data_IF_151291503269
#
_entry.id   IF_151291503269
#
_cell.length_a   1.000
_cell.length_b   1.000
_cell.length_c   1.000
_cell.angle_alpha   90.00
_cell.angle_beta   90.00
_cell.angle_gamma   90.00
#
_symmetry.space_group_name_H-M   'P 1'
#
loop_
_entity.id
_entity.type
_entity.pdbx_description
1 polymer ?
#
# COMPACT_ATOMS: atom_id res chain seq x y z
N UNK A 1 -35.06 44.53 -34.73
CA UNK A 1 -33.85 43.28 -35.12
C UNK A 1 -32.99 42.73 -34.28
N UNK A 2 -32.99 41.58 -34.02
CA UNK A 2 -31.65 40.89 -33.55
C UNK A 2 -30.53 40.89 -33.05
N UNK A 3 -30.27 41.04 -31.70
CA UNK A 3 -29.26 40.90 -31.00
C UNK A 3 -28.87 39.53 -31.07
N UNK A 4 -28.13 38.77 -31.75
CA UNK A 4 -27.41 37.15 -31.88
C UNK A 4 -26.39 37.40 -30.57
N UNK A 5 -26.75 36.94 -29.49
CA UNK A 5 -25.70 36.48 -28.19
C UNK A 5 -25.21 35.29 -28.36
N UNK A 6 -24.22 34.79 -29.14
CA UNK A 6 -23.72 33.47 -29.50
C UNK A 6 -22.80 33.37 -28.14
N UNK A 7 -23.66 32.25 -27.18
CA UNK A 7 -22.76 31.58 -25.69
C UNK A 7 -22.49 30.32 -26.23
N UNK A 8 -21.21 30.43 -26.57
CA UNK A 8 -20.33 29.32 -26.81
C UNK A 8 -20.10 28.06 -25.26
N UNK A 9 -21.03 27.32 -25.30
CA UNK A 9 -20.91 26.75 -23.73
C UNK A 9 -19.56 25.70 -23.86
N UNK A 10 -18.88 25.66 -23.25
CA UNK A 10 -17.61 25.29 -22.93
C UNK A 10 -17.92 24.19 -22.50
N UNK A 11 -18.01 22.87 -23.05
CA UNK A 11 -18.36 21.46 -22.05
C UNK A 11 -16.92 20.68 -21.62
N UNK A 12 -16.47 21.24 -21.03
CA UNK A 12 -15.12 20.77 -20.08
C UNK A 12 -15.84 19.45 -19.29
N UNK A 13 -15.22 18.51 -20.33
CA UNK A 13 -16.21 17.04 -19.64
C UNK A 13 -14.53 16.26 -18.65
N UNK A 14 -15.55 16.99 -17.33
CA UNK A 14 -14.63 16.13 -16.31
C UNK A 14 -14.75 14.40 -16.58
N UNK A 15 -13.53 14.48 -16.08
CA UNK A 15 -13.33 12.97 -16.26
C UNK A 15 -13.26 12.29 -14.74
N UNK A 16 -14.52 11.35 -14.85
CA UNK A 16 -14.85 11.04 -13.52
C UNK A 16 -13.81 9.98 -12.84
N UNK A 17 -12.70 10.37 -12.08
CA UNK A 17 -11.67 9.08 -11.65
C UNK A 17 -12.79 8.25 -11.34
N UNK A 18 -13.21 6.66 -11.40
CA UNK A 18 -14.09 6.05 -10.68
C UNK A 18 -12.88 5.34 -9.82
N UNK A 19 -12.69 5.79 -8.33
CA UNK A 19 -12.17 4.71 -7.20
C UNK A 19 -12.79 4.13 -6.88
N UNK A 20 -12.50 3.02 -7.35
CA UNK A 20 -13.22 2.05 -6.41
C UNK A 20 -13.13 2.13 -5.25
N UNK A 21 -13.71 2.47 -4.28
CA UNK A 21 -13.98 2.51 -2.83
C UNK A 21 -14.29 0.97 -2.66
N UNK A 22 -12.88 0.16 -2.49
CA UNK A 22 -13.45 -1.30 -1.86
C UNK A 22 -14.32 -1.19 -0.52
N UNK A 23 -15.46 -1.82 -0.24
CA UNK A 23 -16.40 -1.66 0.99
C UNK A 23 -14.84 -1.84 2.17
N UNK A 24 -14.92 -0.36 3.36
CA UNK A 24 -13.93 -0.69 4.17
C UNK A 24 -15.05 -1.66 5.32
N UNK A 25 -14.12 -3.23 5.31
CA UNK A 25 -14.79 -4.13 6.54
C UNK A 25 -13.86 -3.92 7.85
N UNK A 26 -14.55 -3.14 8.88
CA UNK A 26 -13.79 -3.11 10.23
C UNK A 26 -13.42 -4.81 10.47
N UNK A 27 -11.76 -4.56 10.58
CA UNK A 27 -11.27 -6.42 11.02
C UNK A 27 -10.63 -6.97 10.11
N UNK A 28 -10.61 -6.71 8.94
CA UNK A 28 -10.12 -7.19 7.72
C UNK A 28 -9.14 -6.40 7.28
N UNK A 29 -8.11 -7.04 6.33
CA UNK A 29 -7.16 -6.07 5.39
C UNK A 29 -7.75 -5.16 4.71
N UNK A 30 -7.30 -4.27 4.87
CA UNK A 30 -8.44 -3.50 3.40
C UNK A 30 -6.20 -2.37 2.91
N UNK A 31 -6.69 -2.66 1.43
CA UNK A 31 -5.82 -2.47 0.49
C UNK A 31 -5.30 -0.65 1.10
N UNK A 32 -4.26 -0.15 1.24
CA UNK A 32 -3.48 1.06 1.92
C UNK A 32 -2.68 1.52 0.46
N UNK A 33 -2.76 2.90 0.02
CA UNK A 33 -1.82 3.43 -0.74
C UNK A 33 -0.52 3.33 0.34
N UNK A 34 0.34 2.91 -0.23
CA UNK A 34 1.78 3.13 0.25
C UNK A 34 2.30 4.42 0.52
N UNK A 35 2.67 5.33 1.53
CA UNK A 35 3.13 6.41 1.72
C UNK A 35 4.94 6.52 1.90
N UNK A 36 5.28 7.65 2.17
CA UNK A 36 6.73 7.40 1.94
C UNK A 36 7.40 6.57 4.12
N UNK A 37 6.27 7.25 4.98
CA UNK A 37 6.57 6.79 6.34
C UNK A 37 6.28 5.01 6.21
N UNK A 38 5.29 4.75 5.08
CA UNK A 38 4.95 3.28 5.20
C UNK A 38 6.67 2.58 5.11
N UNK A 39 7.13 3.11 3.70
CA UNK A 39 8.59 2.35 3.42
C UNK A 39 9.83 2.88 4.03
N UNK A 40 10.00 4.06 4.98
CA UNK A 40 10.44 3.79 6.11
C UNK A 40 10.58 2.84 7.57
N UNK A 41 8.95 2.34 7.86
CA UNK A 41 8.68 1.53 8.69
C UNK A 41 9.40 0.16 8.04
N UNK A 42 8.83 -0.06 6.88
CA UNK A 42 9.27 -1.21 5.91
C UNK A 42 10.81 -1.61 5.94
N UNK A 43 11.63 -0.51 5.67
CA UNK A 43 12.83 -0.66 5.72
C UNK A 43 13.56 -0.98 6.83
N UNK A 44 12.90 -0.10 7.96
CA UNK A 44 13.40 -1.10 9.56
C UNK A 44 13.31 -2.00 9.88
N UNK A 45 11.69 -2.97 9.21
CA UNK A 45 11.76 -3.81 10.03
C UNK A 45 12.71 -5.22 8.72
N UNK A 46 12.60 -4.52 7.39
CA UNK A 46 13.28 -5.58 6.39
C UNK A 46 14.81 -5.48 7.07
N UNK A 47 15.66 -4.48 7.36
CA UNK A 47 16.78 -4.74 7.79
C UNK A 47 17.11 -6.01 9.00
N UNK A 48 15.79 -5.80 9.69
CA UNK A 48 15.66 -6.75 10.63
C UNK A 48 15.62 -8.22 10.67
N UNK A 49 15.29 -8.38 9.24
CA UNK A 49 14.94 -9.88 8.10
C UNK A 49 16.04 -10.90 7.99
N UNK A 50 17.43 -9.79 8.00
CA UNK A 50 18.10 -10.78 7.18
C UNK A 50 18.25 -11.24 6.01
N UNK A 51 16.78 -10.64 4.94
CA UNK A 51 17.30 -11.10 3.61
C UNK A 51 18.35 -10.40 2.93
N UNK A 52 18.89 -11.32 1.99
CA UNK A 52 20.11 -10.33 0.92
C UNK A 52 19.09 -10.83 0.08
N UNK A 53 18.11 -9.63 -0.32
CA UNK A 53 17.43 -9.48 -1.81
C UNK A 53 17.23 -8.03 -2.24
N UNK A 54 16.79 -7.75 -3.59
CA UNK A 54 16.53 -6.37 -3.36
C UNK A 54 14.85 -6.36 -3.65
N UNK A 55 14.22 -5.58 -2.33
CA UNK A 55 12.86 -6.23 -1.89
C UNK A 55 12.13 -5.01 -2.77
N UNK A 56 11.38 -5.30 -3.73
CA UNK A 56 9.94 -4.34 -4.02
C UNK A 56 8.93 -5.09 -3.52
N UNK A 57 8.50 -3.38 -2.67
CA UNK A 57 6.95 -4.04 -2.18
C UNK A 57 6.01 -3.57 -3.56
N UNK A 58 4.90 -4.27 -3.67
CA UNK A 58 4.40 -4.49 -4.36
C UNK A 58 2.53 -4.44 -4.10
N UNK A 59 2.45 -4.79 -2.45
CA UNK A 59 1.18 -4.17 -2.10
C UNK A 59 0.97 -3.82 -0.66
N UNK A 60 0.55 -3.02 -0.05
CA UNK A 60 0.36 -2.80 1.39
C UNK A 60 -1.60 -2.82 1.96
N UNK A 61 -1.73 -3.50 3.23
CA UNK A 61 -2.95 -3.72 3.55
C UNK A 61 -2.82 -3.66 4.93
N UNK A 62 -3.51 -3.20 5.37
CA UNK A 62 -3.63 -2.64 6.94
C UNK A 62 -5.10 -3.11 7.53
N UNK A 63 -4.73 -3.17 8.61
CA UNK A 63 -5.99 -4.03 9.75
C UNK A 63 -6.17 -3.31 10.93
N UNK A 64 -7.23 -2.41 11.13
CA UNK A 64 -7.21 -1.82 12.74
C UNK A 64 -7.63 -3.12 13.61
N UNK A 65 -6.80 -3.06 14.71
CA UNK A 65 -7.57 -4.05 15.61
C UNK A 65 -7.10 -3.42 16.84
N UNK A 66 -6.47 -3.97 18.42
CA UNK A 66 -6.23 -3.32 19.14
C UNK A 66 -4.86 -1.93 19.42
N UNK A 67 -4.39 -1.88 17.76
CA UNK A 67 -3.61 -0.97 16.75
C UNK A 67 -3.73 -1.33 15.41
N UNK A 68 -2.74 -1.16 14.84
CA UNK A 68 -2.84 -1.34 13.46
C UNK A 68 -1.74 -2.42 12.82
N UNK A 69 -2.19 -3.63 12.12
CA UNK A 69 -1.18 -4.60 11.79
C UNK A 69 -1.35 -3.84 9.95
N UNK A 70 0.13 -3.92 10.09
CA UNK A 70 0.65 -3.41 8.17
C UNK A 70 1.58 -4.80 7.52
N UNK A 71 0.73 -5.34 6.63
CA UNK A 71 0.64 -6.12 5.92
C UNK A 71 1.50 -5.91 4.30
N UNK A 72 2.31 -6.17 4.34
CA UNK A 72 3.59 -5.92 3.33
C UNK A 72 3.63 -6.70 2.27
N UNK A 73 3.37 -6.67 1.23
CA UNK A 73 3.41 -8.03 -0.08
C UNK A 73 4.77 -7.71 -0.87
N UNK A 74 6.04 -8.49 -0.45
CA UNK A 74 7.43 -7.79 -1.04
C UNK A 74 7.65 -8.97 -2.03
N UNK A 75 8.11 -8.32 -3.26
CA UNK A 75 8.85 -9.14 -4.03
C UNK A 75 10.51 -9.16 -3.72
N UNK A 76 11.15 -10.01 -3.43
CA UNK A 76 12.54 -10.30 -3.94
C UNK A 76 13.47 -10.64 -4.91
N UNK A 77 13.58 -9.95 -5.58
CA UNK A 77 14.04 -10.04 -6.92
C UNK A 77 15.54 -10.60 -7.12
N UNK A 78 15.16 -11.54 -7.91
CA UNK A 78 16.82 -11.91 -8.03
C UNK A 78 17.09 -11.80 -9.70
N UNK A 79 18.00 -12.35 -9.89
CA UNK A 79 18.41 -11.63 -11.28
C UNK A 79 18.35 -12.25 -12.16
N UNK A 80 18.74 -12.35 -13.84
CA UNK A 80 17.94 -12.48 -15.09
C UNK A 80 17.94 -14.15 -14.41
N UNK A 81 16.37 -14.80 -14.88
CA UNK A 81 15.70 -15.77 -15.36
C UNK A 81 15.91 -16.69 -13.70
N UNK A 82 14.67 -15.34 -12.63
CA UNK A 82 14.31 -16.32 -11.39
C UNK A 82 12.89 -15.88 -11.57
N UNK A 83 11.77 -16.58 -11.15
CA UNK A 83 11.23 -16.38 -9.93
C UNK A 83 11.16 -15.46 -8.98
N UNK A 84 10.78 -14.47 -8.91
CA UNK A 84 10.75 -13.29 -7.65
C UNK A 84 9.84 -14.14 -6.24
N UNK A 85 10.96 -14.15 -5.32
CA UNK A 85 10.48 -14.94 -4.38
C UNK A 85 9.46 -13.89 -3.53
N UNK A 86 8.38 -14.04 -3.10
CA UNK A 86 7.27 -13.26 -2.48
C UNK A 86 7.51 -13.65 -1.10
N UNK A 87 7.21 -12.49 -0.49
CA UNK A 87 7.54 -12.22 1.08
C UNK A 87 6.58 -11.49 1.42
N UNK A 88 5.65 -11.60 2.65
CA UNK A 88 4.28 -11.40 3.42
C UNK A 88 5.33 -10.76 4.73
N UNK A 89 5.20 -9.36 4.76
CA UNK A 89 5.78 -8.71 6.31
C UNK A 89 5.00 -8.45 7.22
N UNK A 90 4.33 -8.63 8.23
CA UNK A 90 3.50 -8.09 8.94
C UNK A 90 3.78 -7.30 10.41
N UNK A 91 4.01 -6.10 10.30
CA UNK A 91 4.48 -5.35 11.27
C UNK A 91 3.08 -4.43 12.17
N UNK A 92 3.41 -5.49 13.25
CA UNK A 92 2.25 -4.47 14.32
C UNK A 92 2.59 -3.17 14.55
N UNK A 93 1.41 -2.35 14.68
CA UNK A 93 2.25 -0.73 15.69
C UNK A 93 0.77 -1.09 16.87
N UNK A 94 1.12 -0.77 17.97
CA UNK A 94 0.12 -0.43 19.20
C UNK A 94 -0.17 1.04 18.87
N UNK A 95 -1.66 0.69 19.44
CA UNK A 95 -2.31 1.85 19.98
C UNK A 95 -1.52 3.86 20.63
N UNK A 96 -0.98 3.02 21.28
CA UNK A 96 0.17 4.17 21.92
C UNK A 96 1.09 4.58 21.30
N UNK A 97 1.20 4.19 20.71
CA UNK A 97 2.49 4.57 19.62
C UNK A 97 3.72 4.20 20.44
N UNK A 98 4.19 3.46 20.85
CA UNK A 98 4.82 2.51 21.43
C UNK A 98 5.63 1.78 20.89
N UNK A 99 6.89 1.29 21.00
CA UNK A 99 8.16 1.05 19.87
C UNK A 99 7.70 -0.37 19.94
N UNK A 100 6.22 -1.06 19.98
CA UNK A 100 6.50 -2.32 19.69
C UNK A 100 6.14 -2.69 18.33
N UNK A 101 7.54 -3.03 17.53
CA UNK A 101 7.19 -3.37 16.24
C UNK A 101 7.19 -5.01 15.90
N UNK A 102 6.20 -5.75 16.13
CA UNK A 102 6.59 -7.12 16.19
C UNK A 102 6.49 -7.45 14.26
N UNK A 103 7.77 -7.65 14.27
CA UNK A 103 8.02 -7.92 12.70
C UNK A 103 7.57 -9.52 12.17
N UNK A 104 6.74 -9.96 11.58
CA UNK A 104 6.52 -11.72 11.04
C UNK A 104 6.75 -11.24 9.43
N UNK A 105 7.44 -12.35 9.54
CA UNK A 105 7.71 -12.85 7.77
C UNK A 105 7.88 -13.97 7.08
N UNK A 106 6.96 -14.50 6.20
CA UNK A 106 7.21 -15.82 5.62
C UNK A 106 6.80 -15.57 3.80
N UNK A 107 7.70 -16.52 3.53
CA UNK A 107 7.97 -16.84 2.01
C UNK A 107 6.59 -17.31 1.55
N UNK A 108 5.65 -16.69 0.82
CA UNK A 108 4.68 -17.43 -0.22
C UNK A 108 5.11 -17.75 -1.52
N UNK A 109 4.98 -19.20 -1.01
CA UNK A 109 5.06 -20.33 -2.74
C UNK A 109 3.73 -19.36 -3.87
#
# INVERSE_FOLDING_TARGET
MVFLRSILTLLTGTALVVTSAQPFLPGAFNEKEITEEDMEMFNQAFERSNLSCDPKVDKLETQVVAGTNYKFTVLCQCGTNCEPDKYEFTIYKPLDQSLVQTVTYERVQ
#
